data_IF_266690795767
#
_entry.id   IF_266690795767
#
_cell.length_a   1.000
_cell.length_b   1.000
_cell.length_c   1.000
_cell.angle_alpha   90.00
_cell.angle_beta   90.00
_cell.angle_gamma   90.00
#
_symmetry.space_group_name_H-M   'P 1'
#
loop_
_entity.id
_entity.type
_entity.pdbx_description
1 polymer ?
#
# COMPACT_ATOMS: atom_id res chain seq x y z
N UNK A 1 15.81 18.63 -20.92
CA UNK A 1 14.87 18.25 -19.82
C UNK A 1 13.99 16.58 -19.90
N UNK A 2 14.10 15.70 -19.71
CA UNK A 2 13.50 14.54 -20.02
C UNK A 2 11.72 14.82 -19.39
N UNK A 3 10.92 14.49 -20.06
CA UNK A 3 9.57 14.26 -19.69
C UNK A 3 9.52 13.87 -18.46
N UNK A 4 8.95 14.24 -17.58
CA UNK A 4 8.70 14.02 -15.96
C UNK A 4 7.83 12.50 -16.13
N UNK A 5 7.15 12.71 -17.23
CA UNK A 5 5.75 11.28 -17.42
C UNK A 5 6.80 10.04 -18.17
N UNK A 6 8.60 10.23 -18.29
CA UNK A 6 8.47 8.92 -18.71
C UNK A 6 9.60 8.22 -18.01
N UNK A 7 9.71 8.58 -16.68
CA UNK A 7 10.33 8.23 -15.33
C UNK A 7 9.41 7.23 -14.55
N UNK A 8 9.37 6.08 -13.80
CA UNK A 8 8.85 5.27 -13.11
C UNK A 8 8.36 6.42 -11.84
N UNK A 9 7.54 6.12 -11.33
CA UNK A 9 6.92 6.47 -10.29
C UNK A 9 7.68 6.51 -9.11
N UNK A 10 8.31 5.22 -8.83
CA UNK A 10 9.03 4.69 -7.65
C UNK A 10 9.93 3.80 -8.78
N UNK A 11 11.75 3.64 -8.47
CA UNK A 11 12.78 3.15 -8.51
C UNK A 11 13.38 2.18 -7.43
N UNK A 12 13.45 1.07 -7.39
CA UNK A 12 14.37 0.16 -6.37
C UNK A 12 15.39 -0.14 -7.46
N UNK A 13 16.22 0.19 -6.81
CA UNK A 13 17.72 -0.72 -7.54
C UNK A 13 19.07 -0.95 -6.48
N UNK A 14 18.96 -2.43 -6.23
CA UNK A 14 19.84 -3.40 -5.73
C UNK A 14 19.78 -3.24 -3.96
N UNK A 15 18.18 -3.03 -3.61
CA UNK A 15 18.21 -2.56 -2.03
C UNK A 15 18.22 -3.91 -1.12
N UNK A 16 18.76 -4.31 -0.41
CA UNK A 16 18.75 -4.84 0.78
C UNK A 16 19.31 -3.78 1.59
N UNK A 17 18.86 -4.94 3.08
CA UNK A 17 18.22 -4.65 4.72
C UNK A 17 18.00 -5.02 5.47
N UNK A 18 19.47 -5.05 6.83
CA UNK A 18 19.94 -6.09 7.57
C UNK A 18 19.79 -5.65 8.57
N UNK A 19 18.96 -5.33 9.48
CA UNK A 19 19.03 -5.42 11.35
C UNK A 19 20.24 -5.85 11.77
N UNK A 20 20.88 -5.20 12.43
CA UNK A 20 21.44 -5.52 13.50
C UNK A 20 21.00 -6.19 14.91
N UNK A 21 21.75 -7.14 15.52
CA UNK A 21 21.17 -7.71 16.77
C UNK A 21 22.76 -8.06 17.13
N UNK A 22 22.20 -8.14 18.80
CA UNK A 22 23.52 -8.52 19.46
C UNK A 22 23.96 -10.34 19.11
N UNK A 23 23.09 -10.83 18.60
CA UNK A 23 23.33 -12.36 18.23
C UNK A 23 23.67 -12.34 16.51
N UNK A 24 24.26 -11.46 15.75
CA UNK A 24 24.40 -11.45 14.64
C UNK A 24 23.06 -10.28 13.99
N UNK A 25 23.23 -10.53 12.55
CA UNK A 25 22.77 -9.69 11.65
C UNK A 25 21.48 -10.26 11.24
N UNK A 26 20.14 -9.69 11.41
CA UNK A 26 18.84 -10.65 10.68
C UNK A 26 18.76 -9.60 9.05
N UNK A 27 18.89 -10.40 7.82
CA UNK A 27 19.14 -9.98 7.03
C UNK A 27 17.95 -10.24 5.77
N UNK A 28 16.78 -9.20 6.18
CA UNK A 28 15.48 -9.08 5.74
C UNK A 28 15.44 -9.12 4.47
N UNK A 29 15.99 -8.21 3.55
CA UNK A 29 16.04 -7.62 2.04
C UNK A 29 17.54 -7.97 1.00
N UNK A 30 17.22 -8.94 0.32
CA UNK A 30 18.58 -8.50 -0.26
C UNK A 30 18.52 -8.66 -2.32
N UNK A 31 19.32 -7.75 -2.56
CA UNK A 31 19.22 -7.49 -3.96
C UNK A 31 18.08 -7.73 -4.43
N UNK A 32 16.90 -6.66 -3.90
CA UNK A 32 15.55 -5.97 -4.59
C UNK A 32 15.76 -5.46 -5.27
N UNK A 33 15.72 -5.31 -6.78
CA UNK A 33 15.50 -4.23 -7.76
C UNK A 33 14.07 -4.79 -8.49
N UNK A 34 13.21 -3.50 -8.79
CA UNK A 34 12.36 -3.20 -9.55
C UNK A 34 11.82 -1.74 -9.83
N UNK A 35 10.88 -1.31 -10.56
CA UNK A 35 10.43 -0.22 -10.69
C UNK A 35 8.77 -0.23 -10.94
N UNK A 36 8.10 0.82 -10.64
CA UNK A 36 6.66 0.97 -10.55
C UNK A 36 5.87 2.22 -11.56
N UNK A 37 5.36 2.12 -12.24
CA UNK A 37 5.09 3.16 -13.35
C UNK A 37 3.92 3.92 -12.70
N UNK A 38 4.21 5.08 -13.23
CA UNK A 38 2.78 6.16 -12.73
C UNK A 38 1.33 6.01 -12.92
N UNK A 39 0.82 5.84 -11.64
CA UNK A 39 -0.92 4.90 -12.18
C UNK A 39 -0.82 3.66 -11.95
N UNK A 40 0.20 2.86 -11.64
CA UNK A 40 0.31 1.44 -11.62
C UNK A 40 -0.25 1.34 -10.35
N UNK A 41 -0.83 -0.01 -10.12
CA UNK A 41 -0.97 -0.89 -8.50
C UNK A 41 -0.07 -2.25 -9.21
N UNK A 42 0.99 -2.10 -7.77
CA UNK A 42 1.88 -3.31 -7.47
C UNK A 42 1.50 -3.87 -6.09
N UNK A 43 0.88 -5.18 -6.49
CA UNK A 43 1.27 -5.70 -5.16
C UNK A 43 2.58 -6.50 -4.64
N UNK A 44 2.78 -6.73 -3.78
CA UNK A 44 4.30 -7.50 -2.98
C UNK A 44 3.52 -8.27 -2.52
N UNK A 45 3.67 -9.92 -2.79
CA UNK A 45 3.31 -10.62 -2.12
C UNK A 45 4.79 -11.49 -1.65
N UNK A 46 4.40 -12.14 -0.40
CA UNK A 46 5.17 -12.82 0.01
C UNK A 46 4.87 -13.57 1.74
N UNK A 47 5.93 -15.02 1.59
CA UNK A 47 5.22 -15.53 3.31
C UNK A 47 5.13 -14.41 4.17
N UNK A 48 4.91 -14.72 5.27
CA UNK A 48 5.13 -13.97 6.68
C UNK A 48 6.68 -13.79 6.81
N UNK A 49 7.42 -12.66 7.13
CA UNK A 49 8.69 -12.83 7.61
C UNK A 49 10.05 -12.49 6.26
N UNK A 50 9.04 -12.67 4.78
CA UNK A 50 10.29 -12.23 3.66
C UNK A 50 10.41 -10.59 3.71
N UNK A 51 10.41 -9.71 4.37
CA UNK A 51 10.51 -8.74 4.65
C UNK A 51 10.16 -7.41 4.08
N UNK A 52 8.84 -7.67 3.72
CA UNK A 52 7.47 -6.70 3.01
C UNK A 52 7.01 -5.67 3.58
N UNK A 53 7.17 -5.72 4.93
CA UNK A 53 6.63 -4.74 5.67
C UNK A 53 8.15 -3.28 5.93
N UNK A 54 9.23 -4.09 5.90
CA UNK A 54 10.57 -3.97 5.62
C UNK A 54 10.96 -2.83 4.41
N UNK A 55 10.39 -3.36 3.32
CA UNK A 55 10.62 -3.01 1.82
C UNK A 55 9.61 -1.38 1.86
N UNK A 56 8.25 -1.77 2.60
CA UNK A 56 7.15 -0.88 2.17
C UNK A 56 7.76 0.45 3.35
N UNK A 57 7.95 0.11 4.17
CA UNK A 57 8.63 1.32 4.95
C UNK A 57 10.16 2.21 4.27
N UNK A 58 11.27 1.33 3.80
CA UNK A 58 12.27 1.83 3.36
C UNK A 58 11.40 2.86 1.88
N UNK A 59 10.40 2.28 1.56
CA UNK A 59 10.10 2.83 0.01
C UNK A 59 9.04 4.64 0.14
N UNK A 60 8.90 4.02 1.76
CA UNK A 60 8.04 5.45 2.65
C UNK A 60 9.64 6.39 3.20
N UNK A 61 10.44 6.40 2.69
CA UNK A 61 11.47 7.10 3.50
C UNK A 61 11.96 6.67 5.43
N UNK A 62 10.61 6.02 5.84
CA UNK A 62 10.63 5.29 7.32
C UNK A 62 12.26 4.65 7.70
N UNK A 63 12.64 4.17 6.72
CA UNK A 63 13.51 3.26 7.23
C UNK A 63 14.79 3.37 6.19
N UNK A 64 16.11 3.47 6.23
CA UNK A 64 17.21 3.84 5.60
C UNK A 64 17.36 1.78 4.71
N UNK A 65 17.51 2.11 3.65
CA UNK A 65 18.31 0.89 3.59
C UNK A 65 19.55 0.60 3.64
N UNK A 66 20.06 -0.86 3.72
CA UNK A 66 21.51 -1.15 4.04
C UNK A 66 22.34 -1.00 3.07
N UNK A 67 21.98 -1.28 1.65
CA UNK A 67 22.71 -1.24 0.56
C UNK A 67 21.65 -0.88 -0.26
N UNK A 68 22.03 -0.16 -1.84
CA UNK A 68 21.23 -0.02 -2.86
C UNK A 68 20.51 1.73 -2.12
N UNK A 69 19.52 1.76 -3.59
CA UNK A 69 19.04 3.15 -3.26
C UNK A 69 17.51 2.97 -3.75
N UNK A 70 16.74 3.67 -3.20
CA UNK A 70 15.43 4.30 -3.70
C UNK A 70 15.31 5.66 -4.42
N UNK A 71 15.10 5.49 -5.96
CA UNK A 71 14.58 7.09 -6.39
C UNK A 71 12.72 6.96 -6.50
N UNK A 72 12.43 8.18 -5.85
CA UNK A 72 10.98 8.43 -5.98
C UNK A 72 11.43 9.80 -7.17
N UNK A 73 10.36 9.45 -7.87
CA UNK A 73 10.16 10.60 -9.39
C UNK A 73 11.22 11.02 -9.93
N UNK A 74 12.36 9.86 -9.80
CA UNK A 74 13.98 10.08 -10.51
C UNK A 74 14.96 10.78 -8.99
N UNK A 75 14.37 11.07 -8.16
CA UNK A 75 15.17 11.55 -7.55
C UNK A 75 15.28 10.63 -6.01
N UNK A 76 17.03 10.20 -5.34
CA UNK A 76 16.66 9.55 -4.22
C UNK A 76 16.14 10.08 -2.91
N UNK A 77 15.78 9.34 -2.39
CA UNK A 77 14.61 8.98 -1.37
C UNK A 77 15.49 9.16 -0.40
N UNK A 78 15.62 10.05 0.59
CA UNK A 78 16.57 10.41 1.66
C UNK A 78 15.40 10.41 3.16
N UNK A 79 14.34 10.55 3.06
CA UNK A 79 13.64 10.32 4.13
C UNK A 79 12.08 10.56 3.90
N UNK A 80 10.83 11.11 4.34
CA UNK A 80 9.38 10.69 4.10
C UNK A 80 9.28 12.27 3.21
N UNK A 81 8.57 12.08 1.94
CA UNK A 81 7.74 12.86 1.25
C UNK A 81 6.44 13.62 1.61
N UNK A 82 6.21 14.29 1.12
CA UNK A 82 4.67 14.50 1.18
C UNK A 82 4.20 14.31 0.15
N UNK A 83 4.13 14.10 -0.99
CA UNK A 83 3.80 13.04 -2.10
C UNK A 83 3.62 11.32 -2.14
N UNK A 84 3.94 11.05 -0.81
CA UNK A 84 3.97 9.46 -0.19
C UNK A 84 3.05 9.31 0.60
N UNK A 85 1.98 8.84 0.32
CA UNK A 85 0.53 8.25 1.57
C UNK A 85 1.16 7.03 2.44
N UNK A 86 1.04 6.72 3.39
CA UNK A 86 1.22 5.67 4.12
C UNK A 86 -0.01 4.94 4.62
N UNK A 87 -0.56 3.81 4.55
CA UNK A 87 -1.37 2.96 5.46
C UNK A 87 -0.68 1.90 6.04
N UNK A 88 -0.93 1.99 7.39
CA UNK A 88 0.05 0.87 8.35
C UNK A 88 -1.44 -0.39 8.47
N UNK A 89 -0.68 -1.62 8.73
CA UNK A 89 -1.13 -2.79 8.89
C UNK A 89 -2.53 -2.51 10.06
N UNK A 90 -2.04 -1.51 11.46
CA UNK A 90 -3.01 -1.08 12.10
C UNK A 90 -3.49 0.32 11.75
N UNK A 91 -4.81 0.51 12.01
CA UNK A 91 -4.94 1.91 11.38
C UNK A 91 -4.08 3.03 12.09
N UNK A 92 -3.84 2.57 13.29
CA UNK A 92 -2.86 3.59 14.35
C UNK A 92 -3.52 5.19 14.81
N UNK A 93 -5.12 5.10 14.08
CA UNK A 93 -6.16 6.19 14.50
C UNK A 93 -5.58 6.85 16.14
N UNK A 94 -5.33 7.83 16.06
CA UNK A 94 -5.64 9.18 17.25
C UNK A 94 -6.57 8.69 18.42
N UNK A 95 -6.44 7.81 19.23
CA UNK A 95 -8.03 7.36 19.82
C UNK A 95 -9.35 8.23 20.59
N UNK A 96 -8.75 9.41 20.87
CA UNK A 96 -9.40 10.89 21.35
C UNK A 96 -9.69 11.47 20.16
N UNK A 97 -9.61 11.23 18.85
CA UNK A 97 -9.82 11.98 17.50
C UNK A 97 -10.82 11.60 17.10
N UNK A 98 -12.30 12.09 16.88
CA UNK A 98 -13.26 11.27 15.91
C UNK A 98 -12.57 11.01 14.91
N UNK A 99 -12.94 10.29 13.82
CA UNK A 99 -13.05 10.14 12.33
C UNK A 99 -13.14 11.43 11.78
N UNK A 100 -13.72 11.94 11.33
CA UNK A 100 -13.51 13.88 10.75
C UNK A 100 -11.64 14.05 11.00
N UNK A 101 -11.74 13.97 13.02
CA UNK A 101 -10.25 14.47 13.36
C UNK A 101 -9.48 13.69 12.87
N UNK A 102 -9.57 12.47 12.51
CA UNK A 102 -8.52 11.42 12.25
C UNK A 102 -8.13 11.87 10.68
N UNK A 103 -8.97 12.35 9.87
CA UNK A 103 -8.64 12.38 8.70
C UNK A 103 -8.21 13.99 8.23
N UNK A 104 -8.35 15.03 9.11
CA UNK A 104 -8.05 16.30 9.03
C UNK A 104 -7.01 16.44 9.60
N UNK A 105 -5.67 15.40 10.55
CA UNK A 105 -4.91 15.60 11.07
C UNK A 105 -3.68 16.05 10.37
N UNK A 106 -3.15 15.24 9.28
CA UNK A 106 -2.27 15.44 8.58
C UNK A 106 -2.39 17.46 8.06
N UNK A 107 -3.85 17.67 7.53
CA UNK A 107 -3.35 19.13 7.08
C UNK A 107 -3.46 19.95 8.04
N UNK A 108 -3.88 20.00 9.45
CA UNK A 108 -3.66 20.88 10.71
C UNK A 108 -1.84 20.45 11.01
N UNK A 109 -1.23 19.46 10.66
CA UNK A 109 0.24 19.67 10.78
C UNK A 109 0.79 20.20 9.73
N UNK A 110 0.01 20.32 8.53
CA UNK A 110 0.87 21.23 7.30
C UNK A 110 0.50 23.07 7.65
N UNK A 111 -0.66 23.16 8.57
CA UNK A 111 -1.08 24.30 8.48
C UNK A 111 -2.08 25.16 7.58
N UNK A 112 -2.43 23.88 7.27
CA UNK A 112 -3.94 24.57 6.47
C UNK A 112 -4.78 25.08 6.98
N UNK A 113 -4.90 25.93 6.37
CA UNK A 113 -6.67 26.94 7.00
C UNK A 113 -7.73 26.17 7.31
N UNK A 114 -7.96 26.11 8.68
CA UNK A 114 -9.37 25.27 8.96
C UNK A 114 -10.15 24.81 8.45
N UNK A 115 -11.16 26.32 7.98
CA UNK A 115 -12.44 25.95 7.22
C UNK A 115 -11.98 25.16 5.50
N UNK A 116 -10.85 25.26 5.23
CA UNK A 116 -10.17 24.24 3.93
C UNK A 116 -9.90 22.73 4.01
N UNK A 117 -9.17 22.62 5.62
CA UNK A 117 -9.09 21.05 5.78
C UNK A 117 -10.65 20.42 6.54
N UNK A 118 -11.48 21.02 6.86
CA UNK A 118 -12.55 20.90 7.22
C UNK A 118 -13.53 20.39 6.18
N UNK A 119 -13.46 21.29 4.77
CA UNK A 119 -14.20 21.28 3.93
C UNK A 119 -13.55 19.67 3.28
N UNK A 120 -12.13 19.85 3.22
CA UNK A 120 -11.38 19.08 2.13
C UNK A 120 -11.47 17.38 2.93
N UNK A 121 -12.14 17.38 4.48
CA UNK A 121 -11.95 16.27 5.30
C UNK A 121 -13.64 15.84 5.03
N UNK A 122 -14.45 16.42 5.00
CA UNK A 122 -15.82 16.05 4.71
C UNK A 122 -15.74 15.49 3.30
N UNK A 123 -15.47 16.15 1.84
CA UNK A 123 -15.27 15.68 1.09
C UNK A 123 -14.43 13.97 0.95
N UNK A 124 -13.63 13.85 2.02
CA UNK A 124 -12.80 12.81 1.95
C UNK A 124 -13.53 11.12 2.65
N UNK A 125 -14.35 11.73 3.83
CA UNK A 125 -15.10 11.12 4.46
C UNK A 125 -16.33 10.58 3.55
N UNK A 126 -16.90 11.32 2.83
CA UNK A 126 -17.66 11.05 1.74
C UNK A 126 -16.67 10.17 0.46
N UNK A 127 -15.91 10.05 0.24
CA UNK A 127 -14.87 9.14 -0.66
C UNK A 127 -14.90 7.78 0.20
N UNK A 128 -14.80 7.34 1.19
CA UNK A 128 -14.50 6.55 1.93
C UNK A 128 -15.73 5.87 2.69
N UNK A 129 -16.85 6.65 2.66
CA UNK A 129 -17.89 5.66 2.61
C UNK A 129 -17.88 5.61 4.12
N UNK A 130 -17.88 6.63 4.92
CA UNK A 130 -18.15 6.91 6.20
C UNK A 130 -18.90 8.04 6.71
N UNK A 131 -20.16 8.82 5.75
CA UNK A 131 -20.92 9.44 5.92
C UNK A 131 -21.70 9.66 7.15
N UNK A 132 -22.42 10.46 8.13
CA UNK A 132 -22.89 9.40 9.29
C UNK A 132 -22.22 9.51 10.59
N UNK A 133 -20.86 9.20 10.02
CA UNK A 133 -19.65 8.77 11.37
C UNK A 133 -18.77 10.16 11.91
N UNK A 134 -18.79 10.85 11.36
CA UNK A 134 -17.63 11.94 11.34
C UNK A 134 -17.01 12.24 12.79
N UNK A 135 -18.37 12.11 13.50
CA UNK A 135 -17.81 12.36 15.22
C UNK A 135 -17.89 11.45 15.77
N UNK A 136 -17.76 10.18 15.21
CA UNK A 136 -17.56 8.79 16.22
C UNK A 136 -15.88 8.75 16.64
N UNK A 137 -16.04 7.64 17.51
CA UNK A 137 -14.55 7.69 18.26
C UNK A 137 -14.04 6.39 17.49
N UNK A 138 -12.77 6.08 17.15
CA UNK A 138 -12.30 4.90 16.99
C UNK A 138 -12.53 3.95 17.82
N UNK A 139 -12.82 3.84 19.29
CA UNK A 139 -13.46 2.38 19.89
C UNK A 139 -14.53 2.23 19.40
N UNK A 140 -15.53 2.90 18.78
CA UNK A 140 -16.90 2.80 18.71
C UNK A 140 -17.03 2.57 16.56
N UNK A 141 -15.75 2.46 16.24
CA UNK A 141 -15.45 1.32 14.95
C UNK A 141 -15.21 0.18 14.54
N UNK A 142 -15.99 -0.61 13.45
CA UNK A 142 -15.65 -1.67 12.89
C UNK A 142 -13.99 -1.65 12.73
N UNK A 143 -13.29 -2.88 12.64
CA UNK A 143 -12.03 -2.82 12.14
C UNK A 143 -11.96 -2.13 10.91
N UNK A 144 -13.06 -2.92 10.00
CA UNK A 144 -13.20 -2.29 8.36
C UNK A 144 -13.20 -0.10 8.48
N UNK A 145 -14.19 -0.06 9.26
CA UNK A 145 -14.03 1.33 9.48
C UNK A 145 -13.13 2.35 10.20
N UNK A 146 -12.28 2.02 10.79
CA UNK A 146 -10.60 2.04 11.24
C UNK A 146 -9.81 2.61 10.00
N UNK A 147 -9.88 1.01 9.15
CA UNK A 147 -9.17 1.29 7.70
C UNK A 147 -9.28 2.11 7.02
N UNK A 148 -10.70 2.65 6.61
CA UNK A 148 -11.28 3.32 5.61
C UNK A 148 -11.03 4.98 6.13
N UNK A 149 -10.83 5.19 8.03
CA UNK A 149 -10.58 6.42 8.32
C UNK A 149 -9.15 6.52 8.19
N UNK A 150 -8.01 5.07 8.00
CA UNK A 150 -6.55 5.10 7.71
C UNK A 150 -6.27 5.32 6.30
N UNK A 151 -6.65 5.43 5.59
CA UNK A 151 -6.80 4.98 4.03
C UNK A 151 -7.46 7.15 4.10
N UNK A 152 -8.61 7.21 4.23
CA UNK A 152 -8.82 8.38 3.77
C UNK A 152 -7.44 9.28 4.64
N UNK A 153 -6.98 9.31 5.56
CA UNK A 153 -5.69 10.08 6.34
C UNK A 153 -4.86 9.89 5.26
N UNK A 154 -4.33 9.17 4.55
CA UNK A 154 -3.46 8.94 3.95
C UNK A 154 -3.61 9.80 2.59
N UNK A 155 -4.78 9.80 2.10
CA UNK A 155 -4.97 10.59 0.94
C UNK A 155 -5.09 11.83 1.26
N UNK A 156 -5.46 12.24 1.85
CA UNK A 156 -6.43 13.73 2.15
C UNK A 156 -4.86 14.71 1.46
N UNK A 157 -3.68 14.58 1.34
CA UNK A 157 -2.69 15.04 1.13
C UNK A 157 -2.53 15.17 -0.36
N UNK A 158 -3.61 14.22 -1.26
CA UNK A 158 -3.37 13.91 -2.46
C UNK A 158 -2.16 13.20 -2.74
N UNK A 159 -1.10 12.32 -2.29
CA UNK A 159 -0.08 11.20 -2.48
C UNK A 159 -0.44 11.10 -4.06
N UNK A 160 0.63 11.38 -4.55
CA UNK A 160 0.90 10.36 -6.10
C UNK A 160 1.28 9.33 -5.73
N UNK A 161 1.79 8.57 -4.43
CA UNK A 161 2.28 7.44 -4.56
C UNK A 161 1.57 6.52 -3.16
N UNK A 162 0.28 5.93 -2.65
CA UNK A 162 -0.61 5.53 -1.75
C UNK A 162 0.61 3.98 -1.75
N UNK A 163 0.97 3.84 -0.45
CA UNK A 163 1.82 2.78 0.09
C UNK A 163 0.61 1.84 1.16
N UNK A 164 0.06 0.50 0.77
CA UNK A 164 -0.72 -0.35 2.19
C UNK A 164 0.49 -1.41 2.41
N UNK A 165 0.14 -1.41 3.98
CA UNK A 165 0.87 -2.32 4.08
C UNK A 165 -0.15 -3.42 5.15
N UNK A 166 -0.26 -4.65 4.26
CA UNK A 166 -1.15 -5.43 4.58
C UNK A 166 -2.36 -4.85 5.23
N UNK A 167 -3.32 -4.26 4.70
CA UNK A 167 -4.58 -3.15 5.09
C UNK A 167 -5.58 -3.93 5.16
N UNK A 168 -5.74 -5.03 5.04
CA UNK A 168 -7.06 -5.76 4.89
C UNK A 168 -6.22 -7.40 6.27
N UNK A 169 -5.41 -7.31 6.48
CA UNK A 169 -4.71 -8.50 7.43
C UNK A 169 -5.39 -9.03 8.76
N UNK A 170 -6.51 -7.42 9.17
CA UNK A 170 -6.92 -7.97 10.53
C UNK A 170 -8.21 -7.98 10.42
N UNK A 171 -8.94 -8.33 9.08
CA UNK A 171 -10.80 -8.36 8.53
C UNK A 171 -10.87 -9.90 8.19
N UNK A 172 -11.99 -9.88 8.29
CA UNK A 172 -12.92 -11.28 8.25
C UNK A 172 -12.87 -11.48 6.67
N UNK A 173 -13.40 -12.41 6.25
CA UNK A 173 -13.35 -12.92 4.76
C UNK A 173 -14.06 -11.67 3.73
N UNK A 174 -14.93 -11.88 4.39
CA UNK A 174 -16.53 -11.17 3.43
C UNK A 174 -16.23 -9.47 3.83
N UNK A 175 -15.43 -8.95 5.06
CA UNK A 175 -15.05 -7.50 4.71
C UNK A 175 -14.15 -6.92 4.09
N UNK A 176 -12.93 -8.00 4.21
CA UNK A 176 -11.66 -8.33 3.06
C UNK A 176 -12.91 -7.47 1.99
N UNK A 177 -12.88 -8.43 1.71
CA UNK A 177 -13.45 -8.56 -0.31
C UNK A 177 -14.36 -7.12 -0.52
N UNK A 178 -15.10 -6.81 0.41
CA UNK A 178 -15.77 -5.51 0.56
C UNK A 178 -15.23 -3.93 0.29
N UNK A 179 -13.44 -4.07 0.88
CA UNK A 179 -12.90 -3.65 1.60
C UNK A 179 -12.18 -3.40 0.08
N UNK A 180 -11.18 -4.42 -0.55
CA UNK A 180 -10.77 -4.65 -1.92
C UNK A 180 -11.66 -3.76 -2.75
N UNK A 181 -13.33 -3.85 -2.59
CA UNK A 181 -14.03 -3.29 -3.88
C UNK A 181 -13.82 -1.93 -3.88
N UNK A 182 -14.15 -1.32 -2.43
CA UNK A 182 -14.24 -0.16 -2.10
C UNK A 182 -12.64 0.58 -2.57
N UNK A 183 -11.58 0.11 -2.10
CA UNK A 183 -10.14 0.55 -2.48
C UNK A 183 -9.91 0.16 -4.23
N UNK A 184 -10.41 -0.20 -4.53
CA UNK A 184 -10.54 -0.06 -6.10
C UNK A 184 -11.35 0.48 -6.69
N UNK A 185 -12.63 1.01 -6.10
CA UNK A 185 -13.46 2.57 -6.05
C UNK A 185 -12.56 3.60 -6.35
N UNK A 186 -11.88 3.82 -5.01
CA UNK A 186 -11.16 4.87 -4.59
C UNK A 186 -10.09 4.51 -5.63
N UNK A 187 -9.38 3.99 -5.88
CA UNK A 187 -8.29 4.11 -6.91
C UNK A 187 -8.40 4.60 -8.30
N UNK A 188 -10.02 3.71 -8.80
CA UNK A 188 -9.99 4.58 -9.83
C UNK A 188 -10.72 5.90 -10.40
N UNK A 189 -11.05 6.13 -9.24
CA UNK A 189 -11.55 8.14 -9.08
C UNK A 189 -10.27 8.69 -9.06
N UNK A 190 -9.12 8.12 -8.50
CA UNK A 190 -8.20 9.36 -7.98
C UNK A 190 -6.71 8.94 -9.59
N UNK A 191 -6.96 7.68 -9.61
CA UNK A 191 -5.33 7.04 -10.49
C UNK A 191 -4.51 7.24 -10.10
N UNK A 192 -3.88 6.98 -8.91
CA UNK A 192 -3.12 6.69 -7.83
C UNK A 192 -2.24 5.76 -8.06
N UNK A 193 -0.78 6.12 -8.23
CA UNK A 193 0.00 4.83 -7.93
C UNK A 193 0.29 4.37 -6.47
N UNK A 194 -0.29 3.02 -6.66
CA UNK A 194 -0.47 2.23 -5.38
C UNK A 194 0.67 1.31 -5.13
N UNK A 195 0.84 0.65 -3.93
CA UNK A 195 2.46 -0.16 -3.92
C UNK A 195 1.46 -0.75 -2.42
N UNK A 196 1.21 -2.15 -3.01
CA UNK A 196 0.39 -2.52 -1.44
C UNK A 196 1.30 -3.93 -1.15
N UNK A 197 1.65 -4.30 -0.06
CA UNK A 197 1.94 -5.30 0.37
C UNK A 197 0.78 -6.70 0.73
N UNK A 198 1.21 -7.59 0.64
CA UNK A 198 0.09 -8.60 1.17
C UNK A 198 0.43 -9.99 1.26
N UNK A 199 -0.10 -10.98 2.48
CA UNK A 199 0.11 -12.25 1.77
C UNK A 199 -1.04 -12.75 0.72
N UNK A 200 -2.12 -12.39 0.94
CA UNK A 200 -2.93 -13.04 -0.05
C UNK A 200 -3.29 -13.05 -1.42
N UNK A 201 -2.94 -14.19 -2.05
CA UNK A 201 -3.16 -13.96 -3.85
C UNK A 201 -4.44 -13.67 -4.33
N UNK A 202 -5.19 -14.03 -3.67
CA UNK A 202 -6.81 -13.22 -4.00
C UNK A 202 -6.39 -11.66 -4.23
N UNK A 203 -6.22 -11.28 -3.02
CA UNK A 203 -6.01 -9.82 -3.07
C UNK A 203 -4.98 -9.04 -4.06
N UNK A 204 -4.00 -10.04 -4.03
CA UNK A 204 -2.95 -9.30 -4.84
C UNK A 204 -3.52 -9.26 -6.66
N UNK A 205 -4.11 -10.58 -6.97
CA UNK A 205 -4.49 -10.61 -8.22
C UNK A 205 -5.92 -9.77 -8.38
N UNK A 206 -6.81 -9.78 -7.53
CA UNK A 206 -7.98 -8.56 -7.58
C UNK A 206 -7.69 -7.42 -7.62
N UNK A 207 -6.71 -6.48 -7.33
CA UNK A 207 -6.11 -5.55 -6.73
C UNK A 207 -5.50 -4.52 -8.16
N UNK A 208 -4.10 -5.53 -8.06
CA UNK A 208 -3.25 -5.13 -8.76
C UNK A 208 -2.90 -5.38 -10.55
N UNK A 209 -2.45 -4.45 -11.40
CA UNK A 209 -2.22 -4.60 -12.37
C UNK A 209 -0.45 -5.64 -12.70
N UNK A 210 -0.09 -5.62 -11.85
CA UNK A 210 1.55 -6.29 -11.35
C UNK A 210 1.53 -6.80 -10.22
N UNK A 211 2.06 -7.90 -9.87
CA UNK A 211 2.48 -8.75 -8.78
C UNK A 211 3.91 -8.68 -9.13
N UNK A 212 4.65 -8.38 -8.04
CA UNK A 212 6.17 -9.29 -7.25
C UNK A 212 6.03 -10.16 -6.14
N UNK A 213 6.26 -11.30 -6.46
CA UNK A 213 6.54 -12.64 -5.18
C UNK A 213 8.00 -12.41 -4.87
N UNK A 214 8.03 -12.20 -3.15
CA UNK A 214 9.29 -12.27 -2.52
C UNK A 214 9.62 -13.77 -2.15
N UNK A 215 10.81 -13.95 -1.97
CA UNK A 215 10.96 -15.32 -1.22
C UNK A 215 10.88 -15.15 0.32
N UNK A 216 10.76 -16.33 0.46
CA UNK A 216 11.41 -16.53 2.26
C UNK A 216 12.62 -15.64 2.48
N UNK A 217 13.14 -15.36 3.84
CA UNK A 217 14.20 -14.73 4.43
C UNK A 217 15.57 -15.10 3.94
N UNK A 218 16.54 -14.23 3.39
CA UNK A 218 16.32 -12.49 3.04
C UNK A 218 15.18 -12.62 1.60
N UNK A 219 14.30 -11.25 1.84
CA UNK A 219 13.31 -11.32 0.69
C UNK A 219 13.96 -11.31 -0.59
N UNK A 220 14.12 -11.98 -1.58
CA UNK A 220 14.81 -11.71 -2.99
C UNK A 220 13.57 -11.83 -3.53
N UNK A 221 13.58 -10.93 -5.43
CA UNK A 221 11.99 -11.46 -5.81
C UNK A 221 12.19 -13.03 -6.64
N UNK A 222 11.32 -13.46 -6.74
CA UNK A 222 11.51 -14.96 -7.14
C UNK A 222 10.50 -15.02 -8.63
N UNK A 223 9.68 -13.80 -8.61
CA UNK A 223 8.42 -13.75 -9.55
C UNK A 223 8.35 -12.33 -9.81
N UNK A 224 8.00 -11.97 -11.26
CA UNK A 224 7.36 -10.80 -11.29
C UNK A 224 6.59 -10.82 -12.51
N UNK A 225 5.14 -10.64 -12.21
CA UNK A 225 4.29 -10.74 -13.27
C UNK A 225 3.48 -9.95 -13.51
N UNK A 226 2.55 -9.52 -14.73
CA UNK A 226 1.72 -8.82 -15.50
C UNK A 226 0.47 -9.21 -15.08
N UNK A 227 -0.72 -8.92 -14.58
CA UNK A 227 -1.47 -9.38 -14.41
C UNK A 227 -2.56 -8.67 -15.64
N UNK A 228 -3.15 -9.77 -16.51
CA UNK A 228 -3.56 -9.14 -17.76
C UNK A 228 -5.21 -9.58 -18.00
N UNK A 229 -6.05 -9.05 -16.55
CA UNK A 229 -6.86 -9.36 -16.08
C UNK A 229 -7.85 -7.83 -16.76
N UNK A 230 -8.82 -7.78 -17.32
CA UNK A 230 -9.88 -6.01 -17.79
C UNK A 230 -10.21 -5.57 -16.52
N UNK A 231 -10.26 -4.35 -16.50
CA UNK A 231 -10.90 -3.24 -15.35
C UNK A 231 -12.05 -2.58 -15.93
N UNK A 232 -13.19 -3.08 -15.37
CA UNK A 232 -13.17 -2.82 -13.95
C UNK A 232 -13.31 -4.44 -13.64
N UNK A 233 -12.58 -4.52 -12.42
CA UNK A 233 -13.06 -5.83 -11.76
C UNK A 233 -13.56 -6.94 -11.30
N UNK A 234 -14.86 -7.95 -11.46
CA UNK A 234 -15.76 -8.41 -11.34
C UNK A 234 -15.20 -9.55 -10.24
N UNK A 235 -16.54 -10.08 -9.10
CA UNK A 235 -16.35 -10.89 -8.12
C UNK A 235 -16.46 -11.87 -9.00
N UNK A 236 -16.92 -12.66 -10.09
CA UNK A 236 -16.85 -13.23 -11.04
C UNK A 236 -15.67 -13.95 -11.75
N UNK A 237 -14.61 -12.58 -11.67
CA UNK A 237 -13.47 -13.05 -12.26
C UNK A 237 -12.29 -13.95 -11.13
N UNK A 238 -13.06 -13.92 -10.21
CA UNK A 238 -11.98 -14.59 -9.30
C UNK A 238 -12.35 -16.65 -9.69
N UNK A 239 -13.37 -16.81 -10.39
CA UNK A 239 -13.42 -18.18 -11.03
C UNK A 239 -13.12 -18.30 -12.10
N UNK A 240 -12.43 -16.96 -13.07
CA UNK A 240 -11.67 -18.11 -14.26
C UNK A 240 -10.56 -18.73 -14.12
N UNK A 241 -10.64 -19.40 -15.46
CA UNK A 241 -9.59 -20.07 -15.55
C UNK A 241 -8.28 -18.87 -15.94
N UNK A 242 -8.18 -17.82 -15.88
CA UNK A 242 -7.03 -17.03 -16.09
C UNK A 242 -6.64 -16.85 -14.62
N UNK A 243 -7.35 -16.43 -13.70
CA UNK A 243 -7.35 -16.02 -12.27
C UNK A 243 -6.99 -17.64 -12.13
N UNK A 244 -7.53 -18.54 -11.76
CA UNK A 244 -7.10 -19.82 -11.35
C UNK A 244 -5.55 -20.10 -11.65
N UNK A 245 -5.30 -20.12 -13.35
CA UNK A 245 -3.79 -20.55 -13.33
C UNK A 245 -2.42 -19.35 -13.07
N UNK A 246 -2.90 -17.88 -12.92
CA UNK A 246 -2.56 -17.19 -12.02
C UNK A 246 -2.10 -17.41 -11.09
N UNK A 247 -3.03 -17.60 -9.79
CA UNK A 247 -2.63 -18.03 -8.57
C UNK A 247 -2.35 -19.75 -8.14
N UNK A 248 -1.71 -19.94 -8.88
CA UNK A 248 -1.30 -21.44 -9.27
C UNK A 248 0.43 -20.75 -9.37
N UNK A 249 0.72 -19.97 -10.47
CA UNK A 249 1.87 -20.01 -10.60
C UNK A 249 2.15 -19.12 -9.47
N UNK A 250 1.91 -17.88 -8.70
CA UNK A 250 2.05 -17.25 -7.66
C UNK A 250 1.95 -18.14 -6.42
N UNK A 251 1.01 -18.89 -6.52
CA UNK A 251 1.79 -20.40 -5.10
C UNK A 251 2.64 -20.92 -5.34
N UNK A 252 3.46 -21.34 -6.48
CA UNK A 252 4.37 -22.02 -6.68
C UNK A 252 5.63 -21.02 -6.20
N UNK A 253 5.35 -19.86 -6.77
CA UNK A 253 6.62 -18.72 -6.48
C UNK A 253 6.58 -18.77 -5.22
N UNK A 254 5.94 -18.69 -4.27
CA UNK A 254 5.67 -18.86 -2.92
C UNK A 254 6.39 -20.29 -2.09
N UNK A 255 5.89 -20.77 -2.24
CA UNK A 255 5.97 -22.29 -1.58
C UNK A 255 6.97 -23.05 -2.38
N UNK A 256 7.96 -22.44 -2.85
CA UNK A 256 9.06 -23.42 -3.19
C UNK A 256 10.42 -22.66 -2.37
N UNK A 257 10.84 -23.58 -1.94
CA UNK A 257 12.49 -22.84 -0.59
C UNK A 257 13.44 -22.50 -1.14
#
# INVERSE_FOLDING_TARGET
>A
MLNTKDQPAIQVKNLSAVFRSDNGGLQALEDVSFEVQHQEFLCVLGPSGSGKSTLLRILAGLLPPTAGQVLYAGEPLSGPKAGLGFVFQKANLMPWRSVLGNITLPLEIDGTETRKAAHMAEEMVELVGLVGFENTLPRDLSGGMEQRVAIGRALIHDPDVLLLDEPFGSLDALTRERMGNELMRIWQAHRKTVIMVTHSISEALFLADRVVVLSHRPGTIRLDVQVQMPRPRQEGMRYSPEFGELSHRLRSAIGNP
#
